data_IF_080355672459
#
_entry.id   IF_080355672459
#
_cell.length_a   1.000
_cell.length_b   1.000
_cell.length_c   1.000
_cell.angle_alpha   90.00
_cell.angle_beta   90.00
_cell.angle_gamma   90.00
#
_symmetry.space_group_name_H-M   'P 1'
#
loop_
_entity.id
_entity.type
_entity.pdbx_description
1 polymer ?
#
# COMPACT_ATOMS: atom_id res chain seq x y z
N UNK A 1 5.08 -6.58 20.69
CA UNK A 1 5.82 -5.26 20.02
C UNK A 1 5.62 -5.55 18.78
N UNK A 2 4.24 -4.82 18.44
CA UNK A 2 3.51 -4.30 17.12
C UNK A 2 4.42 -3.66 15.88
N UNK A 3 5.10 -4.55 15.35
CA UNK A 3 5.97 -4.00 14.30
C UNK A 3 5.08 -3.79 12.94
N UNK A 4 4.14 -4.74 13.05
CA UNK A 4 3.22 -5.06 11.78
C UNK A 4 2.40 -3.36 11.57
N UNK A 5 2.00 -2.77 12.70
CA UNK A 5 1.51 -1.05 11.94
C UNK A 5 2.80 -0.38 11.44
N UNK A 6 3.74 -0.57 12.09
CA UNK A 6 4.75 0.26 11.16
C UNK A 6 5.15 -0.16 9.87
N UNK A 7 4.53 -0.69 9.12
CA UNK A 7 4.79 -1.76 8.01
C UNK A 7 3.89 -1.39 7.12
N UNK A 8 2.38 -1.70 8.23
CA UNK A 8 0.83 -1.22 7.13
C UNK A 8 0.91 0.20 6.81
N UNK A 9 1.39 1.30 7.78
CA UNK A 9 1.15 2.82 7.47
C UNK A 9 1.47 2.89 6.06
N UNK A 10 2.72 2.89 5.70
CA UNK A 10 3.80 2.94 4.33
C UNK A 10 2.15 2.82 3.22
N UNK A 11 2.08 1.47 2.96
CA UNK A 11 1.25 0.61 2.14
C UNK A 11 -0.03 0.96 2.59
N UNK A 12 -0.70 1.90 3.31
CA UNK A 12 -1.86 2.21 3.44
C UNK A 12 -1.56 3.40 2.89
N UNK A 13 -0.81 3.95 3.09
CA UNK A 13 -0.36 5.61 2.42
C UNK A 13 0.11 5.41 0.96
N UNK A 14 0.20 4.55 0.21
CA UNK A 14 0.64 4.65 -1.16
C UNK A 14 -0.65 4.54 -1.74
N UNK A 15 -1.54 3.91 -1.16
CA UNK A 15 -3.20 3.63 -1.75
C UNK A 15 -3.78 4.94 -1.81
N UNK A 16 -4.05 5.60 -0.25
CA UNK A 16 -4.78 6.94 -0.07
C UNK A 16 -4.02 8.26 -1.30
N UNK A 17 -2.81 7.83 -1.00
CA UNK A 17 -2.07 8.91 -1.71
C UNK A 17 -2.46 8.61 -3.38
N UNK A 18 -2.45 7.63 -3.93
CA UNK A 18 -2.99 7.64 -5.27
C UNK A 18 -4.44 7.76 -5.57
N UNK A 19 -5.16 7.21 -4.56
CA UNK A 19 -6.62 7.81 -4.54
C UNK A 19 -6.93 9.52 -4.79
N UNK A 20 -6.15 10.12 -3.64
CA UNK A 20 -5.92 11.40 -3.38
C UNK A 20 -5.63 12.44 -4.48
N UNK A 21 -4.01 12.29 -4.82
CA UNK A 21 -3.62 12.68 -6.43
C UNK A 21 -4.32 12.17 -7.81
N UNK A 22 -5.29 11.28 -7.87
CA UNK A 22 -5.34 10.40 -9.08
C UNK A 22 -4.31 10.14 -9.86
N UNK A 23 -3.13 9.78 -9.62
CA UNK A 23 -1.81 9.59 -10.11
C UNK A 23 -1.59 8.91 -9.12
N UNK A 24 -1.47 7.08 -10.09
CA UNK A 24 -0.85 5.74 -9.35
C UNK A 24 1.03 6.25 -9.29
N UNK A 25 1.28 7.10 -10.55
CA UNK A 25 2.54 7.15 -10.78
C UNK A 25 3.15 7.97 -9.60
N UNK A 26 2.82 8.80 -9.29
CA UNK A 26 3.17 9.49 -8.47
C UNK A 26 3.28 8.97 -7.02
N UNK A 27 1.99 8.80 -6.82
CA UNK A 27 2.11 7.91 -5.60
C UNK A 27 3.43 6.86 -5.13
N UNK A 28 3.53 5.95 -6.23
CA UNK A 28 4.27 5.09 -6.29
C UNK A 28 5.40 6.18 -5.87
N UNK A 29 6.08 6.88 -6.54
CA UNK A 29 7.19 7.47 -6.84
C UNK A 29 7.72 8.28 -4.99
N UNK A 30 6.68 8.92 -5.00
CA UNK A 30 7.12 9.09 -3.34
C UNK A 30 7.18 8.14 -2.13
N UNK A 31 6.02 7.01 -2.40
CA UNK A 31 7.10 6.16 -1.21
C UNK A 31 8.35 4.99 -1.94
N UNK A 32 8.55 5.11 -2.66
CA UNK A 32 9.36 4.44 -3.90
C UNK A 32 9.23 2.80 -4.20
N UNK A 33 7.79 2.75 -4.49
CA UNK A 33 7.09 1.37 -4.69
C UNK A 33 6.60 1.55 -6.44
N UNK A 34 6.74 -0.27 -6.72
CA UNK A 34 6.30 -0.04 -8.26
C UNK A 34 4.85 -0.08 -8.16
N UNK A 35 4.31 0.27 -9.61
CA UNK A 35 2.58 0.19 -10.01
C UNK A 35 2.30 -1.01 -9.79
N UNK A 36 3.12 -2.28 -10.19
CA UNK A 36 2.64 -3.57 -9.79
C UNK A 36 2.32 -4.10 -8.40
N UNK A 37 3.17 -3.37 -7.31
CA UNK A 37 2.77 -3.13 -5.67
C UNK A 37 1.80 -2.65 -5.31
N UNK A 38 1.51 -1.49 -6.17
CA UNK A 38 0.21 -0.37 -5.70
C UNK A 38 -0.87 -1.34 -5.99
N UNK A 39 -1.18 -2.32 -7.17
CA UNK A 39 -2.57 -2.97 -7.98
C UNK A 39 -2.89 -4.27 -6.87
N UNK A 40 -1.28 -4.78 -6.40
CA UNK A 40 -1.17 -5.74 -5.06
C UNK A 40 -1.89 -5.34 -4.45
N UNK A 41 -1.21 -4.17 -3.67
CA UNK A 41 -2.38 -3.37 -2.31
C UNK A 41 -3.34 -3.47 -2.38
N UNK A 42 -4.23 -3.02 -3.18
CA UNK A 42 -4.77 -2.53 -3.62
C UNK A 42 -6.23 -3.96 -3.62
N UNK A 43 -5.87 -4.85 -4.45
CA UNK A 43 -6.27 -6.07 -4.10
C UNK A 43 -6.51 -7.16 -2.98
N UNK A 44 -5.06 -6.79 -2.29
CA UNK A 44 -4.84 -7.60 -0.92
C UNK A 44 -6.00 -7.01 -0.11
N UNK A 45 -6.15 -5.37 -0.21
CA UNK A 45 -6.85 -4.46 0.47
C UNK A 45 -8.55 -5.28 0.46
N UNK A 46 -8.80 -4.94 -0.72
CA UNK A 46 -10.19 -5.12 -1.61
C UNK A 46 -10.10 -7.04 -0.67
N UNK A 47 -9.15 -7.98 -0.68
CA UNK A 47 -10.05 -9.53 -0.42
C UNK A 47 -9.39 -9.71 1.21
N UNK A 48 -8.51 -8.97 2.30
CA UNK A 48 -8.35 -9.24 2.99
C UNK A 48 -8.43 -7.76 4.02
N UNK A 49 -8.87 -6.42 4.07
CA UNK A 49 -8.63 -5.12 4.32
C UNK A 49 -7.25 -4.74 4.41
N UNK A 50 -6.90 -3.97 5.33
CA UNK A 50 -5.27 -3.30 5.76
C UNK A 50 -4.72 -4.11 6.35
N UNK A 51 -5.23 -5.72 6.95
CA UNK A 51 -4.33 -6.67 7.67
C UNK A 51 -3.74 -7.40 6.71
N UNK A 52 -4.21 -7.20 5.10
CA UNK A 52 -3.86 -8.59 4.59
C UNK A 52 -3.04 -7.52 3.91
N UNK A 53 -2.35 -6.31 3.61
CA UNK A 53 -1.22 -5.32 2.98
C UNK A 53 -0.33 -5.82 4.36
N UNK A 54 -0.17 -5.94 5.22
CA UNK A 54 0.81 -6.83 6.44
C UNK A 54 1.77 -8.22 6.13
N UNK A 55 0.47 -9.14 5.63
CA UNK A 55 1.02 -10.59 4.79
C UNK A 55 2.13 -10.28 3.54
N UNK A 56 2.10 -9.17 3.08
CA UNK A 56 2.36 -9.02 2.04
C UNK A 56 3.98 -8.80 2.22
N UNK A 57 4.96 -9.68 2.50
CA UNK A 57 5.96 -9.98 2.86
C UNK A 57 6.40 -10.66 1.69
N UNK A 58 7.81 -10.34 1.50
CA UNK A 58 8.82 -10.19 -0.12
C UNK A 58 9.19 -11.05 0.00
#
# INVERSE_FOLDING_TARGET
MNSDAKLIKPKLGVLELGRQLGNVSQACKVFGYSRDSFYRFKKLCEEGGELALLHFTF
#
